data_IF_490845876087
#
_entry.id   IF_490845876087
#
_cell.length_a   1.000
_cell.length_b   1.000
_cell.length_c   1.000
_cell.angle_alpha   90.00
_cell.angle_beta   90.00
_cell.angle_gamma   90.00
#
_symmetry.space_group_name_H-M   'P 1'
#
loop_
_entity.id
_entity.type
_entity.pdbx_description
1 polymer ?
#
# COMPACT_ATOMS: atom_id res chain seq x y z
N UNK A 1 -7.17 8.29 -19.61
CA UNK A 1 -6.55 9.45 -20.31
C UNK A 1 -6.20 9.55 -21.24
N UNK A 2 -5.73 10.51 -22.23
CA UNK A 2 -4.64 10.81 -23.20
C UNK A 2 -3.64 10.61 -22.65
N UNK A 3 -2.52 9.82 -22.73
CA UNK A 3 -0.97 10.20 -22.89
C UNK A 3 -0.77 9.21 -21.18
N UNK A 4 -1.90 8.02 -21.22
CA UNK A 4 -1.88 6.77 -20.07
C UNK A 4 -0.78 5.92 -20.63
N UNK A 5 0.08 5.41 -19.49
CA UNK A 5 0.60 4.13 -20.17
C UNK A 5 0.25 3.12 -20.58
N UNK A 6 0.00 2.41 -21.77
CA UNK A 6 0.01 1.12 -22.64
C UNK A 6 1.26 -0.16 -22.56
N UNK A 7 0.62 -1.16 -21.94
CA UNK A 7 1.73 -2.32 -22.06
C UNK A 7 1.35 -3.52 -22.70
N UNK A 8 1.56 -4.13 -23.65
CA UNK A 8 1.48 -5.09 -24.35
C UNK A 8 2.03 -6.11 -23.31
N UNK A 9 1.30 -6.90 -22.52
CA UNK A 9 1.81 -7.92 -22.02
C UNK A 9 1.64 -9.51 -22.79
N UNK A 10 2.43 -10.37 -22.70
CA UNK A 10 2.68 -12.16 -23.39
C UNK A 10 2.41 -12.94 -22.26
N UNK A 11 1.68 -13.98 -22.15
CA UNK A 11 1.11 -14.69 -21.05
C UNK A 11 2.51 -15.97 -20.71
N UNK A 12 2.36 -16.26 -19.83
CA UNK A 12 4.15 -16.72 -19.06
C UNK A 12 4.90 -15.39 -18.64
N UNK A 13 5.18 -14.08 -19.56
CA UNK A 13 5.86 -13.36 -19.23
C UNK A 13 5.73 -11.68 -18.54
N UNK A 14 6.00 -11.44 -17.48
CA UNK A 14 6.20 -9.99 -16.15
C UNK A 14 6.39 -9.04 -16.87
N UNK A 15 7.41 -9.10 -17.67
CA UNK A 15 7.82 -7.67 -18.62
C UNK A 15 7.14 -7.96 -19.72
N UNK A 16 6.79 -6.12 -20.17
CA UNK A 16 5.91 -5.70 -21.83
C UNK A 16 6.57 -6.15 -22.49
N UNK A 17 6.23 -6.94 -23.84
CA UNK A 17 6.63 -6.76 -25.03
C UNK A 17 6.87 -5.61 -25.74
N UNK A 18 5.94 -4.77 -25.30
CA UNK A 18 6.27 -3.15 -25.74
C UNK A 18 5.40 -2.58 -25.10
N UNK A 19 5.95 -0.95 -25.25
CA UNK A 19 5.27 0.13 -23.78
C UNK A 19 4.71 1.12 -24.84
N UNK A 20 3.49 1.72 -24.98
CA UNK A 20 3.28 3.33 -25.29
C UNK A 20 2.51 4.26 -24.65
N UNK A 21 1.72 4.84 -25.00
CA UNK A 21 0.97 6.15 -24.39
C UNK A 21 -0.40 6.04 -25.14
N UNK A 22 -1.58 6.15 -24.25
CA UNK A 22 -2.97 6.25 -25.15
C UNK A 22 -2.99 7.54 -26.19
N UNK A 23 -3.19 7.30 -27.19
CA UNK A 23 -2.78 8.35 -28.44
C UNK A 23 -4.85 8.89 -28.18
N UNK A 24 -5.57 8.34 -28.38
CA UNK A 24 -6.57 8.39 -28.26
C UNK A 24 -7.91 7.92 -27.70
N UNK A 25 -9.13 8.49 -27.19
CA UNK A 25 -10.03 7.31 -26.55
C UNK A 25 -11.27 7.96 -27.13
N UNK A 26 -12.09 6.54 -27.74
CA UNK A 26 -13.33 7.07 -28.62
C UNK A 26 -14.37 7.52 -27.29
N UNK A 27 -15.05 8.65 -27.38
CA UNK A 27 -16.25 8.48 -26.37
C UNK A 27 -17.53 7.64 -26.84
N UNK A 28 -17.66 6.76 -27.61
CA UNK A 28 -18.83 6.48 -27.74
C UNK A 28 -18.69 4.90 -27.14
N UNK A 29 -19.33 4.49 -26.31
CA UNK A 29 -19.31 3.31 -25.80
C UNK A 29 -20.04 2.66 -26.56
N UNK A 30 -19.09 1.14 -26.47
CA UNK A 30 -19.36 -0.18 -27.95
C UNK A 30 -20.59 -0.74 -27.16
N UNK A 31 -21.89 -0.73 -27.66
CA UNK A 31 -23.27 -1.51 -27.25
C UNK A 31 -22.42 -3.07 -27.53
N UNK A 32 -23.00 -3.52 -26.08
CA UNK A 32 -22.57 -4.99 -26.09
C UNK A 32 -21.62 -5.05 -24.87
N UNK A 33 -20.49 -4.34 -24.65
CA UNK A 33 -19.53 -4.42 -23.82
C UNK A 33 -19.17 -3.19 -23.06
N UNK A 34 -19.82 -2.08 -23.33
CA UNK A 34 -19.97 -1.35 -21.94
C UNK A 34 -18.50 -0.41 -22.54
N UNK A 35 -17.70 -0.52 -22.78
CA UNK A 35 -16.34 -0.27 -22.70
C UNK A 35 -16.26 0.97 -24.07
N UNK A 36 -14.92 1.56 -23.76
CA UNK A 36 -14.27 2.73 -24.33
C UNK A 36 -13.60 2.30 -25.54
N UNK A 37 -13.57 2.78 -26.58
CA UNK A 37 -12.42 2.34 -27.70
C UNK A 37 -11.23 2.73 -27.10
N UNK A 38 -10.29 2.22 -26.64
CA UNK A 38 -8.74 3.18 -26.64
C UNK A 38 -7.84 2.66 -27.33
N UNK A 39 -6.97 3.83 -28.03
CA UNK A 39 -5.90 3.57 -29.55
C UNK A 39 -4.97 3.65 -28.56
N UNK A 40 -3.62 3.34 -29.22
CA UNK A 40 -2.42 3.52 -28.68
C UNK A 40 -1.44 3.01 -30.23
N UNK A 41 -0.04 3.79 -30.02
CA UNK A 41 0.74 3.70 -31.34
C UNK A 41 2.03 2.56 -31.12
N UNK A 42 2.24 1.24 -31.29
CA UNK A 42 3.13 0.98 -31.01
C UNK A 42 4.47 0.79 -31.96
N UNK A 43 5.58 1.15 -31.54
CA UNK A 43 6.84 0.58 -32.44
C UNK A 43 6.92 -0.76 -32.33
N UNK A 44 7.04 -1.14 -33.80
CA UNK A 44 7.49 -2.43 -34.39
C UNK A 44 8.76 -2.60 -34.97
N UNK A 45 10.19 -2.23 -35.06
CA UNK A 45 10.92 -2.01 -35.79
C UNK A 45 11.40 -4.13 -36.17
N UNK A 46 11.42 -4.49 -35.00
CA UNK A 46 11.33 -5.84 -35.41
C UNK A 46 10.65 -6.99 -36.09
N UNK A 47 9.67 -6.40 -36.15
CA UNK A 47 8.64 -7.03 -36.88
C UNK A 47 7.55 -7.55 -35.90
N UNK A 48 7.54 -8.13 -34.61
CA UNK A 48 7.30 -9.15 -34.55
C UNK A 48 5.74 -9.12 -33.82
N UNK A 49 4.88 -7.57 -33.88
CA UNK A 49 3.91 -7.33 -33.42
C UNK A 49 2.73 -7.58 -35.09
N UNK A 50 2.44 -8.62 -35.43
CA UNK A 50 1.50 -8.81 -36.40
C UNK A 50 0.11 -8.41 -36.60
N UNK A 51 -0.31 -8.30 -37.45
CA UNK A 51 -1.67 -7.66 -37.52
C UNK A 51 -2.84 -8.96 -37.38
N UNK A 52 -4.14 -8.24 -36.62
CA UNK A 52 -5.11 -9.09 -36.26
C UNK A 52 -4.30 -10.21 -35.08
N UNK A 53 -3.35 -10.13 -34.43
CA UNK A 53 -2.88 -10.48 -33.40
C UNK A 53 -3.32 -10.05 -32.27
N UNK A 54 -3.96 -11.06 -31.40
CA UNK A 54 -4.61 -10.10 -29.76
C UNK A 54 -3.44 -10.77 -29.11
N UNK A 55 -3.30 -9.64 -28.04
CA UNK A 55 -2.31 -9.60 -27.31
C UNK A 55 -3.09 -9.07 -25.71
N UNK A 56 -2.55 -9.82 -24.61
CA UNK A 56 -2.81 -8.86 -23.15
C UNK A 56 -2.66 -7.55 -23.12
N UNK A 57 -3.58 -6.72 -22.72
CA UNK A 57 -2.90 -5.15 -23.02
C UNK A 57 -3.50 -4.75 -21.70
N UNK A 58 -2.82 -3.58 -20.64
CA UNK A 58 -3.11 -3.20 -19.86
C UNK A 58 -2.59 -2.00 -19.71
N UNK A 59 -4.28 -1.04 -19.49
CA UNK A 59 -3.62 0.93 -19.33
C UNK A 59 -3.57 0.44 -18.13
N UNK A 60 -2.13 1.59 -17.05
CA UNK A 60 -2.13 2.00 -16.40
C UNK A 60 -2.62 3.22 -15.85
N UNK A 61 -3.23 3.08 -14.80
CA UNK A 61 -4.38 4.23 -14.71
C UNK A 61 -3.28 4.84 -13.79
N UNK A 62 -3.74 6.16 -13.30
CA UNK A 62 -2.58 6.49 -12.67
C UNK A 62 -1.60 6.24 -11.73
N UNK A 63 -0.46 6.62 -11.51
CA UNK A 63 0.39 6.36 -10.15
C UNK A 63 0.66 7.04 -9.51
N UNK A 64 0.28 6.69 -7.94
CA UNK A 64 1.15 7.88 -7.02
C UNK A 64 1.73 6.71 -6.69
N UNK A 65 2.92 7.48 -5.92
CA UNK A 65 3.72 6.37 -4.74
C UNK A 65 3.26 6.93 -2.77
N UNK A 66 2.80 6.26 -2.47
CA UNK A 66 2.35 6.49 -1.51
C UNK A 66 3.24 5.48 -0.41
N UNK A 67 3.47 6.48 1.23
CA UNK A 67 4.28 5.24 2.17
C UNK A 67 3.05 4.18 2.32
N UNK A 68 3.70 2.89 2.78
CA UNK A 68 2.43 2.09 3.04
C UNK A 68 2.86 0.84 4.25
N UNK A 69 1.74 0.76 5.04
CA UNK A 69 1.60 -0.23 6.06
C UNK A 69 1.38 -1.74 5.99
N UNK A 70 2.05 -2.70 6.12
CA UNK A 70 1.59 -4.08 5.79
C UNK A 70 0.13 -4.04 6.45
N UNK A 71 -0.61 -5.04 5.54
CA UNK A 71 -1.73 -5.48 6.00
C UNK A 71 -2.23 -6.00 7.57
N UNK A 72 -1.09 -7.11 7.80
CA UNK A 72 -0.94 -7.63 9.37
C UNK A 72 -0.82 -6.22 10.20
N UNK A 73 -0.47 -5.11 10.03
CA UNK A 73 -0.27 -3.54 10.89
C UNK A 73 -1.46 -3.13 11.34
N UNK A 74 -2.70 -3.45 10.67
CA UNK A 74 -3.69 -2.71 10.54
C UNK A 74 -4.82 -3.14 11.35
N UNK A 75 -5.07 -2.20 12.54
CA UNK A 75 -6.36 -2.96 13.01
C UNK A 75 -7.69 -2.23 13.00
N UNK A 76 -8.83 -2.77 13.15
CA UNK A 76 -10.49 -1.65 13.14
C UNK A 76 -10.87 -1.94 14.35
N UNK A 77 -11.09 -1.14 14.96
CA UNK A 77 -12.17 -0.74 15.90
C UNK A 77 -12.95 0.04 15.80
N UNK A 78 -14.59 0.05 16.19
CA UNK A 78 -15.48 0.66 15.86
C UNK A 78 -15.62 1.16 15.05
N UNK A 79 -15.66 0.68 13.49
CA UNK A 79 -15.34 1.04 11.96
C UNK A 79 -14.25 2.19 11.96
N UNK A 80 -12.54 2.51 12.84
CA UNK A 80 -11.88 3.23 12.68
C UNK A 80 -10.83 2.43 12.22
N UNK A 81 -9.97 2.62 11.82
CA UNK A 81 -8.44 2.10 11.47
C UNK A 81 -7.70 3.37 12.17
N UNK A 82 -6.53 1.58 12.67
CA UNK A 82 -5.25 2.11 13.52
C UNK A 82 -4.47 1.22 13.44
N UNK A 83 -2.94 2.14 13.71
CA UNK A 83 -1.78 0.61 13.62
C UNK A 83 -1.60 0.78 15.04
N UNK A 84 -0.61 0.14 15.74
CA UNK A 84 0.76 0.09 16.63
C UNK A 84 1.51 0.66 15.90
N UNK A 85 2.16 1.89 16.44
CA UNK A 85 3.66 2.78 16.04
C UNK A 85 4.30 2.08 17.36
N UNK A 86 6.07 2.12 17.17
CA UNK A 86 6.87 1.77 18.53
C UNK A 86 7.20 3.38 18.57
N UNK A 87 6.91 4.13 20.08
CA UNK A 87 7.47 4.97 20.61
C UNK A 87 8.20 5.21 21.71
N UNK A 88 8.83 6.31 22.21
CA UNK A 88 9.65 6.70 22.73
C UNK A 88 8.63 6.93 24.46
N UNK A 89 9.37 7.00 25.66
CA UNK A 89 8.41 7.39 26.63
C UNK A 89 7.77 9.05 26.51
N UNK A 90 8.79 10.02 26.11
CA UNK A 90 8.60 11.69 25.76
C UNK A 90 7.12 11.43 24.78
N UNK A 91 7.08 10.29 23.97
CA UNK A 91 6.01 10.37 22.90
C UNK A 91 4.63 10.02 23.58
N UNK A 92 4.62 9.04 24.51
CA UNK A 92 3.60 8.63 25.11
C UNK A 92 3.24 9.69 26.26
N UNK A 93 4.09 10.51 26.67
CA UNK A 93 3.58 11.67 27.57
C UNK A 93 2.85 12.63 26.73
N UNK A 94 2.94 13.59 25.39
CA UNK A 94 2.16 13.70 25.03
C UNK A 94 0.66 13.63 24.19
N UNK A 95 1.28 11.98 24.20
CA UNK A 95 -0.50 11.37 23.70
C UNK A 95 -0.73 10.00 25.26
N UNK A 96 -1.02 10.65 26.61
CA UNK A 96 -0.84 9.31 27.05
C UNK A 96 -2.08 8.02 27.40
N UNK A 97 -3.12 9.21 26.69
CA UNK A 97 -4.36 8.43 26.52
C UNK A 97 -5.13 7.99 27.96
N UNK A 98 -5.24 6.22 28.06
CA UNK A 98 -5.63 5.54 29.18
C UNK A 98 -4.12 5.27 30.20
N UNK A 99 -2.88 5.08 29.34
CA UNK A 99 -1.57 4.79 29.84
C UNK A 99 -1.18 5.16 30.78
N UNK A 100 -1.14 4.28 32.39
CA UNK A 100 -0.90 5.17 33.74
C UNK A 100 0.65 5.19 33.80
N UNK A 101 0.47 6.44 33.03
CA UNK A 101 2.30 7.21 33.16
C UNK A 101 3.30 7.47 34.36
N UNK A 102 2.52 7.05 35.71
CA UNK A 102 3.55 6.94 36.76
C UNK A 102 3.92 6.12 36.72
N UNK A 103 3.19 4.62 36.56
CA UNK A 103 3.84 3.34 36.61
C UNK A 103 4.68 3.03 35.40
N UNK A 104 4.93 4.04 34.19
CA UNK A 104 5.75 3.40 33.37
C UNK A 104 7.13 4.33 32.95
N UNK A 105 7.36 5.57 34.58
CA UNK A 105 8.06 6.37 34.24
C UNK A 105 8.87 5.75 35.44
N UNK A 106 8.47 4.19 36.06
CA UNK A 106 9.93 3.84 36.53
C UNK A 106 10.58 2.61 35.83
N UNK A 107 10.16 2.40 35.01
CA UNK A 107 10.62 0.88 33.41
C UNK A 107 11.68 2.20 33.49
N UNK A 108 13.00 0.85 32.86
CA UNK A 108 14.46 1.48 32.51
C UNK A 108 14.05 2.27 30.64
N UNK A 109 15.42 3.07 31.47
CA UNK A 109 15.57 4.15 30.22
C UNK A 109 15.60 3.30 28.30
N UNK A 110 14.89 4.10 27.72
CA UNK A 110 15.15 3.44 26.25
C UNK A 110 13.88 2.08 26.29
N UNK A 111 13.00 2.19 27.23
CA UNK A 111 12.02 1.09 27.34
C UNK A 111 11.04 1.55 25.62
N UNK A 112 10.60 0.87 24.92
CA UNK A 112 9.49 1.38 24.08
C UNK A 112 8.44 1.48 24.27
N UNK A 113 7.38 1.89 23.70
CA UNK A 113 5.82 1.71 23.74
C UNK A 113 5.15 1.51 22.54
N UNK A 114 4.22 0.91 22.34
CA UNK A 114 3.20 0.56 21.88
C UNK A 114 2.29 1.82 21.79
N UNK A 115 1.79 2.93 20.77
CA UNK A 115 1.63 3.64 20.83
C UNK A 115 0.30 3.51 19.43
N UNK A 116 -0.60 3.72 19.73
CA UNK A 116 -1.89 3.73 19.13
C UNK A 116 -2.18 4.72 18.24
N UNK A 117 -2.23 4.57 16.85
CA UNK A 117 -2.60 6.14 16.42
C UNK A 117 -3.47 5.72 15.46
N UNK A 118 -4.49 6.81 14.77
CA UNK A 118 -5.45 6.28 14.28
C UNK A 118 -5.02 7.00 12.54
N UNK A 119 -5.31 5.88 11.43
CA UNK A 119 -4.90 6.18 10.49
C UNK A 119 -5.96 5.83 8.98
N UNK A 120 -5.62 7.06 8.54
CA UNK A 120 -6.48 6.88 6.82
C UNK A 120 -5.38 5.66 5.64
N UNK A 121 -6.15 4.99 5.57
CA UNK A 121 -5.84 4.02 4.80
C UNK A 121 -6.01 4.12 3.17
N UNK A 122 -5.53 4.25 2.25
CA UNK A 122 -6.28 3.64 0.44
C UNK A 122 -6.76 2.04 0.51
N UNK A 123 -7.16 1.59 -0.62
CA UNK A 123 -7.64 0.11 -0.76
C UNK A 123 -5.80 -0.58 -0.45
N UNK A 124 -6.17 -1.75 0.03
CA UNK A 124 -4.89 -2.81 -0.03
C UNK A 124 -4.68 -2.86 -1.44
N UNK A 125 -3.11 -3.01 -2.03
CA UNK A 125 -2.77 -3.19 -3.06
C UNK A 125 -0.99 -4.49 -2.25
N UNK A 126 -0.88 -5.46 -3.06
CA UNK A 126 -0.01 -6.59 -2.90
C UNK A 126 0.14 -6.71 -1.41
N UNK A 127 -0.60 -7.07 -0.29
CA UNK A 127 -0.77 -6.72 0.69
C UNK A 127 -0.34 -5.71 1.91
N UNK A 128 0.04 -4.83 0.98
CA UNK A 128 0.23 -3.60 2.00
C UNK A 128 -1.14 -2.65 1.66
N UNK A 129 -1.65 -1.71 2.79
CA UNK A 129 -2.08 -0.62 3.04
C UNK A 129 -1.76 0.39 2.64
N UNK A 130 -1.77 1.77 1.63
CA UNK A 130 -0.81 2.80 1.65
C UNK A 130 -1.93 3.77 2.43
N UNK A 131 -1.16 4.71 3.00
CA UNK A 131 -0.76 5.45 3.96
C UNK A 131 -1.55 6.75 3.33
N UNK A 132 -2.50 7.48 3.75
CA UNK A 132 -3.02 8.31 3.35
C UNK A 132 -2.94 9.57 4.55
N UNK A 133 -3.15 9.21 6.01
CA UNK A 133 -3.00 10.06 6.95
C UNK A 133 -2.67 9.08 8.34
N UNK A 134 -2.10 9.66 8.95
CA UNK A 134 -1.55 9.19 10.52
C UNK A 134 -0.40 8.89 10.77
N UNK A 135 0.49 7.82 9.93
CA UNK A 135 1.50 7.10 10.41
C UNK A 135 2.98 8.05 9.34
N UNK A 136 4.08 8.41 9.66
CA UNK A 136 4.97 9.19 8.90
C UNK A 136 6.10 8.11 8.46
N UNK A 137 6.69 8.45 7.36
CA UNK A 137 7.45 7.94 6.98
C UNK A 137 9.20 7.44 8.05
N UNK A 138 9.47 6.57 7.98
CA UNK A 138 10.42 5.64 9.32
C UNK A 138 9.99 5.51 10.53
N UNK A 139 8.63 5.53 10.63
CA UNK A 139 8.36 5.24 12.11
C UNK A 139 8.10 3.32 11.74
N UNK A 140 8.36 3.29 12.61
CA UNK A 140 8.37 1.75 12.97
C UNK A 140 6.43 1.00 13.28
N UNK A 141 5.41 0.30 12.74
CA UNK A 141 4.72 -0.34 12.34
C UNK A 141 4.76 -1.46 13.58
N UNK A 142 4.10 -2.01 14.53
CA UNK A 142 4.02 -3.29 14.97
C UNK A 142 3.15 -4.16 13.86
N UNK A 143 3.66 -5.32 13.78
CA UNK A 143 3.18 -6.29 12.73
C UNK A 143 2.44 -7.30 13.16
N UNK A 144 2.71 -7.90 14.84
CA UNK A 144 2.52 -9.09 15.47
C UNK A 144 1.63 -8.55 16.27
N UNK A 145 0.79 -9.81 16.86
CA UNK A 145 -0.07 -9.49 18.29
C UNK A 145 -0.72 -8.18 18.52
N UNK A 146 -1.06 -7.77 18.05
CA UNK A 146 -2.67 -6.99 17.98
C UNK A 146 -3.02 -6.53 18.53
N UNK A 147 -4.22 -7.83 18.90
CA UNK A 147 -5.11 -8.02 20.11
C UNK A 147 -4.55 -7.71 21.30
N UNK A 148 -3.49 -8.52 21.69
CA UNK A 148 -3.17 -8.25 22.96
C UNK A 148 -2.25 -6.44 23.05
N UNK A 149 -1.93 -6.02 22.55
CA UNK A 149 -1.50 -4.86 22.17
C UNK A 149 -2.84 -3.51 22.66
N UNK A 150 -2.03 -2.67 24.14
CA UNK A 150 -3.06 -1.29 24.41
C UNK A 150 -1.87 -0.24 24.11
N UNK A 151 -2.64 0.62 23.65
CA UNK A 151 -1.75 2.12 23.92
C UNK A 151 -0.76 2.08 25.08
N UNK A 152 0.24 2.62 24.84
CA UNK A 152 0.99 2.86 26.52
C UNK A 152 1.72 1.16 27.18
N UNK A 153 1.41 0.61 25.82
CA UNK A 153 1.97 -1.02 26.37
C UNK A 153 3.70 -1.25 26.12
N UNK A 154 4.24 -1.74 27.37
CA UNK A 154 6.02 -2.02 26.80
C UNK A 154 5.52 -2.91 25.57
N UNK A 155 6.80 -2.64 24.43
CA UNK A 155 6.99 -3.34 23.69
C UNK A 155 8.40 -3.74 23.86
N UNK A 156 8.64 -5.37 23.13
CA UNK A 156 10.22 -6.05 22.38
C UNK A 156 10.58 -5.32 20.95
N UNK A 157 11.58 -4.74 20.13
CA UNK A 157 11.25 -4.73 19.06
C UNK A 157 12.16 -6.57 18.74
N UNK A 158 11.38 -7.49 17.79
CA UNK A 158 12.05 -8.34 17.33
C UNK A 158 11.89 -7.76 16.03
N UNK A 159 12.92 -8.72 15.27
CA UNK A 159 13.03 -8.70 13.73
C UNK A 159 11.64 -9.52 13.15
N UNK A 160 11.37 -8.82 12.39
CA UNK A 160 10.39 -9.37 11.07
C UNK A 160 10.70 -10.32 10.69
N UNK A 161 9.98 -11.79 11.14
CA UNK A 161 9.57 -13.38 10.18
C UNK A 161 9.49 -12.90 9.27
N UNK A 162 10.48 -13.32 7.85
CA UNK A 162 9.74 -13.23 6.93
C UNK A 162 8.62 -14.63 6.66
N UNK A 163 7.61 -13.91 6.55
CA UNK A 163 6.41 -14.78 5.69
C UNK A 163 6.91 -15.65 4.87
N UNK A 164 6.64 -17.41 4.79
CA UNK A 164 6.82 -17.94 3.92
C UNK A 164 6.04 -17.86 2.86
N UNK A 165 6.39 -17.62 1.28
CA UNK A 165 5.82 -17.35 0.13
C UNK A 165 4.88 -18.21 0.44
N UNK A 166 3.60 -18.10 0.26
CA UNK A 166 2.35 -19.29 -0.30
C UNK A 166 2.39 -19.22 -1.59
#
# INVERSE_FOLDING_TARGET
EVGQTVKLLKPGVSDPIATSTVSSIDPAVQAGTQGLLVKAIFENPNGTLRTGQRVLTSVQLGSKKLDAVPFTAVATASGQNFVFRVGSFQQLEQQPGQAPLDKLKDLPEGTKFALQTPVKVGPVQNNLYPVLEGVQPGEMVITSNLMNLKHGMPVQIKPAQPKPAQ
#
